data_IF_914608170039
#
_entry.id   IF_914608170039
#
_cell.length_a   1.000
_cell.length_b   1.000
_cell.length_c   1.000
_cell.angle_alpha   90.00
_cell.angle_beta   90.00
_cell.angle_gamma   90.00
#
_symmetry.space_group_name_H-M   'P 1'
#
loop_
_entity.id
_entity.type
_entity.pdbx_description
1 polymer ?
#
# COMPACT_ATOMS: atom_id res chain seq x y z
N UNK A 1 59.10 24.37 -50.82
CA UNK A 1 59.53 24.87 -49.55
C UNK A 1 58.44 25.59 -48.76
N UNK A 2 57.66 24.78 -47.87
CA UNK A 2 56.90 25.38 -46.71
C UNK A 2 55.49 25.43 -47.43
N UNK A 3 54.17 24.82 -46.76
CA UNK A 3 53.93 24.01 -45.99
C UNK A 3 52.30 24.35 -46.02
N UNK A 4 51.74 23.03 -45.59
CA UNK A 4 50.28 23.08 -45.47
C UNK A 4 48.88 23.23 -46.11
N UNK A 5 48.57 23.09 -46.90
CA UNK A 5 46.89 23.01 -47.35
C UNK A 5 45.72 21.79 -46.97
N UNK A 6 45.09 22.02 -45.80
CA UNK A 6 44.31 21.09 -45.24
C UNK A 6 42.68 21.27 -45.87
N UNK A 7 42.34 20.63 -46.46
CA UNK A 7 41.00 21.37 -46.98
C UNK A 7 39.91 21.01 -45.83
N UNK A 8 39.23 22.13 -45.50
CA UNK A 8 38.19 22.02 -44.69
C UNK A 8 37.18 21.42 -45.91
N UNK A 9 36.03 20.11 -45.53
CA UNK A 9 34.94 19.72 -46.42
C UNK A 9 33.88 20.25 -45.15
N UNK A 10 32.91 21.41 -45.51
CA UNK A 10 31.94 21.71 -45.54
C UNK A 10 30.53 20.26 -45.39
N UNK A 11 29.91 19.60 -44.50
CA UNK A 11 29.10 18.81 -44.27
C UNK A 11 27.72 19.65 -43.72
N UNK A 12 27.28 20.10 -44.48
CA UNK A 12 25.97 21.06 -43.76
C UNK A 12 25.19 19.46 -42.76
N UNK A 13 25.42 19.28 -41.96
CA UNK A 13 24.30 18.47 -41.18
C UNK A 13 23.29 19.48 -40.36
N UNK A 14 22.45 18.70 -41.13
CA UNK A 14 20.87 19.22 -40.53
C UNK A 14 20.77 19.12 -39.05
N UNK A 15 20.10 20.99 -38.35
CA UNK A 15 20.22 20.79 -37.02
C UNK A 15 18.57 19.73 -37.17
N UNK A 16 18.34 18.62 -36.36
CA UNK A 16 17.38 17.73 -35.89
C UNK A 16 16.90 18.57 -34.62
N UNK A 17 15.88 19.71 -34.88
CA UNK A 17 15.52 19.65 -33.42
C UNK A 17 15.03 18.63 -32.68
N UNK A 18 15.53 17.65 -31.63
CA UNK A 18 15.15 17.03 -30.77
C UNK A 18 14.44 17.48 -29.88
N UNK A 19 12.89 17.04 -29.97
CA UNK A 19 11.97 17.89 -28.82
C UNK A 19 12.86 16.83 -27.20
N UNK A 20 12.43 17.75 -26.33
CA UNK A 20 12.80 17.30 -25.04
C UNK A 20 12.03 16.43 -24.28
N UNK A 21 12.65 15.07 -24.09
CA UNK A 21 12.03 13.89 -23.94
C UNK A 21 12.64 13.20 -23.36
N UNK A 22 13.10 12.45 -22.35
CA UNK A 22 13.87 11.48 -21.72
C UNK A 22 13.30 10.06 -22.20
N UNK A 23 13.13 9.77 -23.69
CA UNK A 23 12.26 8.56 -24.38
C UNK A 23 13.25 8.05 -25.04
N UNK A 24 14.67 7.70 -24.12
CA UNK A 24 15.65 6.09 -24.79
C UNK A 24 16.30 6.35 -23.85
N UNK A 25 15.80 5.02 -22.74
CA UNK A 25 16.19 4.08 -22.08
C UNK A 25 17.71 4.65 -21.59
N UNK A 26 18.42 5.19 -20.04
CA UNK A 26 19.09 4.75 -19.42
C UNK A 26 18.55 4.09 -18.17
N UNK A 27 18.10 2.58 -18.55
CA UNK A 27 17.71 1.76 -16.80
C UNK A 27 19.40 1.66 -16.26
N UNK A 28 19.91 2.92 -15.19
CA UNK A 28 20.24 2.06 -14.40
C UNK A 28 19.65 1.20 -12.99
N UNK A 29 20.74 0.30 -12.72
CA UNK A 29 19.83 -0.46 -11.36
C UNK A 29 19.93 0.58 -10.50
N UNK A 30 19.65 1.68 -10.62
CA UNK A 30 20.10 2.76 -9.31
C UNK A 30 18.36 3.53 -9.21
N UNK A 31 17.80 3.06 -8.55
CA UNK A 31 16.25 3.26 -8.28
C UNK A 31 16.74 4.26 -6.87
N UNK A 32 14.89 5.29 -6.27
CA UNK A 32 15.07 5.80 -5.64
C UNK A 32 14.91 4.77 -4.02
N UNK A 33 15.04 3.74 -4.36
CA UNK A 33 14.79 2.36 -3.10
C UNK A 33 16.81 2.56 -3.18
N UNK A 34 17.43 2.75 -3.61
CA UNK A 34 19.03 2.57 -3.56
C UNK A 34 19.41 4.23 -2.98
N UNK A 35 18.59 5.05 -3.34
CA UNK A 35 19.45 6.42 -2.70
C UNK A 35 18.75 6.60 -1.50
N UNK A 36 17.44 5.65 -0.62
CA UNK A 36 16.89 5.64 0.37
C UNK A 36 18.39 5.02 1.04
N UNK A 37 18.96 3.79 0.78
CA UNK A 37 19.60 3.12 1.02
C UNK A 37 21.03 3.65 1.30
N UNK A 38 21.47 4.73 0.83
CA UNK A 38 23.01 5.82 0.93
C UNK A 38 23.09 6.25 2.10
N UNK A 39 21.44 6.43 2.78
CA UNK A 39 21.65 7.32 3.80
C UNK A 39 22.91 6.86 5.16
N UNK A 40 23.64 7.62 6.14
CA UNK A 40 24.23 8.14 6.76
C UNK A 40 23.57 8.49 8.04
N UNK A 41 24.27 8.50 8.96
CA UNK A 41 23.94 9.53 10.56
C UNK A 41 23.90 10.70 10.20
N UNK A 42 24.92 11.47 9.12
CA UNK A 42 24.60 12.93 8.79
C UNK A 42 23.96 13.49 7.90
N UNK A 43 23.33 12.64 6.83
CA UNK A 43 23.12 13.13 5.66
C UNK A 43 21.86 11.68 4.83
N UNK A 44 21.13 12.55 4.53
CA UNK A 44 19.62 11.79 3.63
C UNK A 44 19.77 12.02 2.28
N UNK A 45 19.27 11.65 1.62
CA UNK A 45 19.61 11.53 -0.12
C UNK A 45 18.18 11.46 -0.51
N UNK A 46 17.66 12.08 -1.81
CA UNK A 46 16.58 12.05 -2.18
C UNK A 46 17.14 11.72 -4.20
N UNK A 47 16.57 11.03 -4.39
CA UNK A 47 16.25 10.86 -6.10
C UNK A 47 16.70 11.99 -6.84
N UNK A 48 17.15 11.93 -8.06
CA UNK A 48 17.42 12.75 -8.60
C UNK A 48 17.11 12.49 -9.78
N UNK A 49 16.88 12.92 -11.29
CA UNK A 49 17.19 12.56 -12.79
C UNK A 49 17.95 13.60 -13.08
N UNK A 50 19.04 14.44 -13.55
CA UNK A 50 19.37 15.29 -14.40
C UNK A 50 18.79 15.28 -15.77
N UNK A 51 18.35 16.60 -15.47
CA UNK A 51 17.19 17.16 -16.59
C UNK A 51 17.80 17.71 -17.89
N UNK A 52 19.02 18.17 -17.76
CA UNK A 52 19.47 19.10 -18.32
C UNK A 52 20.25 18.91 -19.47
N UNK A 53 21.51 17.69 -18.97
CA UNK A 53 22.60 17.10 -19.45
C UNK A 53 22.59 15.31 -19.98
N UNK A 54 22.02 14.52 -19.16
CA UNK A 54 22.47 12.99 -18.87
C UNK A 54 21.73 12.19 -18.80
N UNK A 55 20.40 12.74 -18.40
CA UNK A 55 19.22 11.59 -18.18
C UNK A 55 20.32 10.80 -16.73
N UNK A 56 20.75 10.63 -16.27
CA UNK A 56 21.56 9.85 -15.03
C UNK A 56 21.06 10.15 -13.82
N UNK A 57 20.24 9.09 -13.23
CA UNK A 57 19.76 8.89 -12.07
C UNK A 57 20.72 9.24 -10.84
N UNK A 58 20.51 9.95 -9.95
CA UNK A 58 21.42 10.26 -8.73
C UNK A 58 21.05 11.30 -7.35
N UNK A 59 21.65 10.52 -6.66
CA UNK A 59 20.99 10.84 -4.99
C UNK A 59 21.83 12.35 -4.74
N UNK A 60 20.87 13.06 -4.30
CA UNK A 60 21.19 14.32 -4.23
C UNK A 60 20.84 13.85 -2.43
N UNK A 61 21.60 14.98 -2.28
CA UNK A 61 21.80 15.38 -0.19
C UNK A 61 20.69 15.93 0.18
N UNK A 62 20.12 15.80 0.81
CA UNK A 62 19.16 16.75 1.91
C UNK A 62 19.54 17.88 2.31
N UNK A 63 19.34 19.23 2.15
CA UNK A 63 20.05 20.50 2.84
C UNK A 63 19.31 20.83 3.73
N UNK A 64 19.33 20.18 5.03
CA UNK A 64 18.18 20.92 6.24
C UNK A 64 18.06 22.20 6.42
N UNK A 65 18.50 23.17 5.34
CA UNK A 65 18.09 24.34 5.31
C UNK A 65 16.94 24.41 4.23
N UNK A 66 15.99 23.86 4.67
CA UNK A 66 14.51 23.84 4.39
C UNK A 66 14.05 23.66 2.69
N UNK A 67 13.27 22.85 2.83
CA UNK A 67 12.65 22.38 0.73
C UNK A 67 12.57 23.37 0.35
N UNK A 68 13.24 22.01 -1.33
CA UNK A 68 12.86 22.81 -2.57
C UNK A 68 11.83 24.11 -2.37
N UNK A 69 12.55 24.88 -2.85
CA UNK A 69 11.43 26.26 -3.10
C UNK A 69 10.86 26.66 -4.61
N UNK A 70 11.40 25.54 -5.42
CA UNK A 70 10.82 26.04 -6.53
C UNK A 70 9.81 25.27 -6.95
N UNK A 71 8.98 26.52 -7.95
CA UNK A 71 7.55 27.01 -8.14
C UNK A 71 7.48 25.98 -9.12
N UNK A 72 6.58 24.87 -8.28
CA UNK A 72 6.33 23.89 -9.60
C UNK A 72 4.88 24.14 -10.97
N UNK A 73 5.08 25.47 -10.64
CA UNK A 73 4.25 26.02 -12.39
C UNK A 73 4.79 25.88 -13.26
N UNK A 74 6.12 25.39 -13.24
CA UNK A 74 7.79 24.70 -14.46
C UNK A 74 8.27 23.96 -14.48
N UNK A 75 8.62 23.04 -13.45
CA UNK A 75 8.68 21.40 -12.96
C UNK A 75 7.83 20.47 -12.18
N UNK A 76 8.36 19.43 -13.02
CA UNK A 76 7.25 18.03 -12.11
C UNK A 76 7.72 17.86 -10.98
N UNK A 77 6.59 17.86 -9.63
CA UNK A 77 7.46 17.66 -8.48
C UNK A 77 8.20 16.33 -7.96
N UNK A 78 8.63 16.08 -7.38
CA UNK A 78 9.04 15.15 -7.10
C UNK A 78 8.48 13.49 -6.56
N UNK A 79 8.70 12.45 -6.65
CA UNK A 79 7.71 11.57 -6.18
C UNK A 79 7.20 11.54 -4.88
N UNK A 80 5.87 11.10 -5.04
CA UNK A 80 4.94 11.18 -3.49
C UNK A 80 4.70 13.07 -3.09
N UNK A 81 5.03 14.12 -4.45
CA UNK A 81 4.46 15.65 -3.91
C UNK A 81 3.89 15.85 -4.84
N UNK A 82 2.50 16.19 -4.37
CA UNK A 82 1.65 17.10 -5.78
C UNK A 82 2.43 19.07 -5.53
N UNK A 83 1.54 18.96 -7.05
CA UNK A 83 1.98 20.82 -7.22
C UNK A 83 0.77 21.75 -6.68
N UNK A 84 0.86 22.23 -5.58
CA UNK A 84 -0.03 23.15 -4.14
C UNK A 84 0.06 24.27 -4.13
N UNK A 85 -0.87 25.10 -4.20
CA UNK A 85 -1.06 26.34 -3.72
C UNK A 85 -0.57 26.67 -2.16
N UNK A 86 0.71 27.23 -1.78
CA UNK A 86 0.62 27.28 -0.65
C UNK A 86 1.61 29.00 -0.12
N UNK A 87 1.59 29.13 0.71
CA UNK A 87 2.13 30.67 1.33
C UNK A 87 3.68 31.10 1.99
N UNK A 88 3.82 31.59 1.12
CA UNK A 88 6.02 31.04 0.80
C UNK A 88 6.66 31.73 2.17
N UNK A 89 5.95 31.64 3.27
CA UNK A 89 6.82 31.99 4.64
C UNK A 89 5.70 32.10 5.98
N UNK A 90 6.42 31.82 6.84
CA UNK A 90 5.66 30.94 8.25
C UNK A 90 5.02 32.11 8.94
N UNK A 91 4.02 31.56 9.82
CA UNK A 91 4.19 31.86 11.54
C UNK A 91 3.92 29.98 11.62
N UNK A 92 4.47 29.91 12.53
CA UNK A 92 4.30 27.85 13.06
C UNK A 92 3.94 26.75 12.52
N UNK A 93 5.10 26.60 11.84
CA UNK A 93 5.20 25.46 11.23
C UNK A 93 4.17 24.42 10.04
N UNK A 94 3.36 24.83 9.91
CA UNK A 94 1.94 24.58 9.20
C UNK A 94 2.01 25.33 7.77
N UNK A 95 1.98 24.06 6.86
CA UNK A 95 1.80 24.90 5.50
C UNK A 95 0.45 25.28 5.47
N UNK A 96 0.44 26.53 4.87
CA UNK A 96 -0.67 27.54 4.96
C UNK A 96 -1.26 27.14 3.30
N UNK A 97 -2.26 26.39 3.11
CA UNK A 97 -3.16 26.50 1.94
C UNK A 97 -3.60 27.56 1.69
N UNK A 98 -3.59 28.50 -0.37
CA UNK A 98 -3.97 29.31 -0.43
C UNK A 98 -4.71 29.43 -1.60
N UNK A 99 -5.39 30.79 -2.48
CA UNK A 99 -5.85 30.21 -3.66
C UNK A 99 -5.51 31.94 -4.20
N UNK A 100 -5.35 32.80 -3.26
CA UNK A 100 -4.77 33.95 -3.46
C UNK A 100 -3.81 34.22 -2.36
N UNK A 101 -3.23 35.57 -2.87
CA UNK A 101 -2.33 36.52 -1.86
C UNK A 101 -3.10 36.92 -0.20
N UNK A 102 -4.37 37.14 -0.23
CA UNK A 102 -5.28 37.86 0.35
C UNK A 102 -5.53 36.74 1.43
N UNK A 103 -5.62 35.55 0.98
CA UNK A 103 -5.30 34.59 2.17
C UNK A 103 -4.24 33.89 2.79
N UNK A 104 -3.28 34.35 2.83
CA UNK A 104 -2.22 34.51 2.99
C UNK A 104 -2.02 35.65 3.96
N UNK A 105 -2.36 36.46 3.60
CA UNK A 105 -2.39 37.66 4.46
C UNK A 105 -3.09 37.69 5.96
N UNK A 106 -4.25 36.95 5.58
CA UNK A 106 -5.12 36.59 6.85
C UNK A 106 -4.85 35.44 7.91
N UNK A 107 -3.85 34.90 6.86
CA UNK A 107 -3.50 33.57 8.04
C UNK A 107 -2.42 34.27 9.23
N UNK A 108 -1.68 36.05 8.53
CA UNK A 108 -0.45 35.92 9.61
C UNK A 108 0.77 35.87 8.95
N UNK A 109 1.13 35.09 7.84
CA UNK A 109 1.75 35.35 7.29
C UNK A 109 2.74 36.43 7.12
N UNK A 110 4.29 36.44 7.17
CA UNK A 110 4.66 37.90 6.85
C UNK A 110 5.54 37.72 5.26
N UNK A 111 5.18 38.42 4.98
CA UNK A 111 5.13 38.68 3.55
C UNK A 111 4.54 37.54 2.15
N UNK A 112 3.17 37.16 2.86
CA UNK A 112 2.49 35.94 1.72
C UNK A 112 2.45 36.32 0.91
N UNK A 113 3.24 35.44 -0.40
CA UNK A 113 2.65 35.26 -1.49
C UNK A 113 2.01 34.02 -1.39
N UNK A 114 0.77 33.80 -2.02
CA UNK A 114 0.31 32.75 -2.58
C UNK A 114 1.30 31.85 -3.87
N UNK A 115 2.03 31.10 -3.49
CA UNK A 115 2.41 30.50 -4.73
C UNK A 115 2.61 28.83 -4.81
N UNK A 116 2.74 28.39 -5.93
CA UNK A 116 2.91 27.11 -6.16
C UNK A 116 4.42 26.24 -5.57
N UNK A 117 3.77 25.49 -4.63
CA UNK A 117 4.80 24.55 -4.28
C UNK A 117 4.82 22.80 -4.04
N UNK A 118 5.75 22.09 -4.22
CA UNK A 118 5.65 21.07 -3.98
C UNK A 118 5.50 20.12 -2.65
N UNK A 119 3.98 19.92 -2.19
CA UNK A 119 3.39 19.60 -0.98
C UNK A 119 3.18 18.03 -0.94
N UNK A 120 3.98 17.68 -0.30
CA UNK A 120 3.85 16.19 0.42
C UNK A 120 2.16 15.71 0.13
N UNK A 121 2.18 14.61 -0.26
CA UNK A 121 1.10 13.90 -0.26
C UNK A 121 0.40 13.20 1.07
N UNK A 122 -0.43 13.79 1.61
CA UNK A 122 -0.67 12.62 2.92
C UNK A 122 -0.49 11.24 3.14
N UNK A 123 -0.98 10.90 2.25
CA UNK A 123 -1.23 8.63 2.24
C UNK A 123 -0.42 8.45 1.18
N UNK A 124 0.50 9.31 0.99
CA UNK A 124 1.54 8.96 0.74
C UNK A 124 2.90 7.86 1.22
N UNK A 125 3.54 6.49 0.30
CA UNK A 125 4.69 5.92 1.47
C UNK A 125 6.12 7.27 2.20
N UNK A 126 5.97 7.90 0.87
CA UNK A 126 6.94 9.68 0.93
C UNK A 126 6.19 10.27 2.12
N UNK A 127 4.82 10.34 2.55
CA UNK A 127 4.73 11.23 3.77
C UNK A 127 4.77 10.50 4.76
N UNK A 128 5.14 9.44 4.79
CA UNK A 128 5.47 8.84 6.16
C UNK A 128 6.84 8.09 6.42
N UNK A 129 7.72 8.66 5.55
CA UNK A 129 9.22 8.70 6.01
C UNK A 129 8.95 10.10 6.04
N UNK A 130 8.51 11.18 5.23
CA UNK A 130 8.99 12.59 5.71
C UNK A 130 8.46 13.01 7.05
N UNK A 131 7.51 12.52 8.01
CA UNK A 131 6.60 12.59 9.18
C UNK A 131 7.58 12.40 10.14
N UNK A 132 8.34 11.00 9.56
CA UNK A 132 8.34 10.02 10.68
C UNK A 132 9.44 10.52 11.12
N UNK A 133 10.74 10.99 12.14
CA UNK A 133 11.64 11.85 12.30
C UNK A 133 12.50 10.44 13.21
N UNK A 134 12.34 9.20 13.08
CA UNK A 134 12.72 8.40 14.00
C UNK A 134 13.75 7.27 14.05
N UNK A 135 13.97 7.15 12.58
CA UNK A 135 14.19 5.99 11.51
C UNK A 135 15.56 5.81 11.66
N UNK A 136 16.48 6.52 12.40
CA UNK A 136 18.34 6.73 12.20
C UNK A 136 19.03 5.76 12.37
N UNK A 137 18.72 4.90 13.84
CA UNK A 137 20.25 4.79 14.28
C UNK A 137 20.10 3.48 15.60
N UNK A 138 19.18 2.33 15.57
CA UNK A 138 19.14 1.08 15.84
C UNK A 138 18.69 -0.08 15.30
N UNK A 139 19.13 -1.25 15.91
CA UNK A 139 19.25 -1.98 14.93
C UNK A 139 17.32 -2.74 15.10
N UNK A 140 16.61 -2.19 16.37
CA UNK A 140 14.95 -1.97 16.26
C UNK A 140 14.35 -1.43 15.19
N UNK A 141 15.32 0.12 15.20
CA UNK A 141 14.39 1.11 14.34
C UNK A 141 14.90 0.01 12.60
N UNK A 142 15.41 -0.59 12.48
CA UNK A 142 15.67 -1.71 11.29
C UNK A 142 14.14 -2.62 11.14
N UNK A 143 13.85 -3.36 12.44
CA UNK A 143 12.77 -3.81 12.93
C UNK A 143 11.66 -2.73 12.84
N UNK A 144 11.22 -1.44 13.11
CA UNK A 144 10.40 0.03 12.81
C UNK A 144 9.61 -0.83 11.52
N UNK A 145 8.26 -1.46 10.83
CA UNK A 145 8.73 -1.07 9.70
C UNK A 145 8.78 0.00 8.66
N UNK A 146 9.59 -0.27 8.09
CA UNK A 146 9.92 0.59 6.44
C UNK A 146 9.12 0.66 5.12
N UNK A 147 8.23 1.37 5.27
CA UNK A 147 7.35 1.09 4.24
C UNK A 147 8.20 1.17 3.06
N UNK A 148 7.87 0.18 2.10
CA UNK A 148 8.66 -0.05 0.31
C UNK A 148 7.64 1.14 -0.16
N UNK A 149 8.55 2.09 -0.67
CA UNK A 149 7.86 3.01 -1.67
C UNK A 149 8.04 2.37 -3.27
N UNK A 150 6.64 2.78 -4.22
CA UNK A 150 7.12 2.85 -5.55
C UNK A 150 7.76 4.05 -6.42
N UNK A 151 8.05 3.79 -7.61
CA UNK A 151 8.57 4.78 -8.34
C UNK A 151 7.70 5.95 -8.34
N UNK A 152 6.68 6.08 -8.56
CA UNK A 152 5.62 7.27 -8.07
C UNK A 152 5.98 8.11 -6.68
N UNK A 153 6.37 7.33 -5.26
CA UNK A 153 6.34 7.50 -4.15
C UNK A 153 5.09 6.97 -3.33
N UNK A 154 4.15 6.23 -3.78
CA UNK A 154 3.43 6.00 -3.48
C UNK A 154 3.45 4.21 -2.61
N UNK A 155 3.03 3.54 -1.87
CA UNK A 155 3.39 2.79 -1.34
C UNK A 155 2.76 1.21 -2.16
N UNK A 156 4.25 1.15 -2.48
CA UNK A 156 4.80 -0.50 -2.97
C UNK A 156 3.56 -1.41 -2.78
N UNK A 157 3.38 -2.51 -3.48
CA UNK A 157 1.85 -3.33 -3.84
C UNK A 157 2.14 -4.32 -2.09
N UNK A 158 3.96 -4.68 -2.14
CA UNK A 158 4.13 -5.64 -1.34
C UNK A 158 4.97 -4.73 0.09
N UNK A 159 4.74 -4.91 1.23
CA UNK A 159 4.77 -4.44 2.99
C UNK A 159 5.68 -5.30 3.53
N UNK A 160 6.83 -5.56 4.08
CA UNK A 160 7.45 -6.46 5.02
C UNK A 160 7.61 -5.58 6.17
N UNK A 161 7.19 -6.35 7.10
CA UNK A 161 7.23 -6.12 8.94
C UNK A 161 8.02 -7.62 9.48
N UNK A 162 8.77 -7.02 10.34
CA UNK A 162 9.74 -7.97 11.62
C UNK A 162 10.97 -8.87 11.02
N UNK A 163 11.32 -8.21 9.51
CA UNK A 163 12.50 -9.00 9.25
C UNK A 163 12.41 -10.15 8.53
N UNK A 164 13.45 -10.90 9.08
CA UNK A 164 13.54 -12.13 8.00
C UNK A 164 12.67 -12.96 8.88
N UNK A 165 12.23 -12.96 9.95
CA UNK A 165 11.23 -14.14 10.91
C UNK A 165 10.05 -12.92 10.50
N UNK A 166 9.34 -12.53 9.60
CA UNK A 166 8.49 -11.34 9.68
C UNK A 166 7.57 -11.80 8.80
N UNK A 167 5.98 -10.79 8.39
CA UNK A 167 5.37 -11.39 7.31
C UNK A 167 5.35 -9.96 6.32
N UNK A 168 5.16 -10.43 4.84
CA UNK A 168 5.06 -9.81 4.03
C UNK A 168 2.94 -9.45 3.89
N UNK A 169 2.83 -8.28 3.11
CA UNK A 169 1.13 -7.83 2.81
C UNK A 169 1.48 -7.48 1.91
N UNK A 170 -0.07 -7.24 1.69
CA UNK A 170 -0.29 -6.11 0.08
C UNK A 170 -1.30 -5.00 0.39
N UNK A 171 -0.65 -4.09 -0.18
CA UNK A 171 -0.88 -2.52 -0.09
C UNK A 171 -1.41 -2.15 -1.24
N UNK A 172 -2.40 -1.39 -0.81
CA UNK A 172 -2.89 -0.45 -1.69
C UNK A 172 -2.27 0.92 -2.13
N UNK A 173 -2.15 1.57 -3.52
CA UNK A 173 -1.08 2.58 -3.47
C UNK A 173 -1.03 4.04 -2.42
N UNK A 174 -2.62 3.65 -1.73
CA UNK A 174 -3.18 4.92 -0.45
C UNK A 174 -2.24 4.12 0.99
N UNK A 175 -1.79 2.95 1.11
CA UNK A 175 -1.29 2.60 1.94
C UNK A 175 -2.88 1.40 2.90
N UNK A 176 -3.60 1.53 2.57
CA UNK A 176 -4.72 0.50 2.93
C UNK A 176 -4.04 -1.25 2.51
N UNK A 177 -4.25 -1.41 3.95
CA UNK A 177 -3.66 -2.97 3.68
C UNK A 177 -4.84 -3.90 2.95
N UNK A 178 -4.35 -4.84 1.91
CA UNK A 178 -5.48 -5.32 1.17
C UNK A 178 -5.06 -7.23 1.56
N UNK A 179 -6.17 -7.84 1.22
CA UNK A 179 -6.07 -9.50 1.05
C UNK A 179 -4.13 -9.89 0.56
N UNK A 180 -4.14 -10.67 1.34
CA UNK A 180 -2.48 -11.37 0.30
C UNK A 180 -1.40 -10.95 1.86
N UNK A 181 -0.89 -12.15 2.17
CA UNK A 181 0.04 -12.20 2.75
C UNK A 181 1.15 -13.81 2.80
N UNK A 182 2.26 -13.42 3.00
CA UNK A 182 3.23 -14.28 3.25
C UNK A 182 3.94 -14.40 4.43
N UNK A 183 4.96 -15.26 5.29
CA UNK A 183 6.15 -15.37 5.42
C UNK A 183 7.61 -14.86 4.50
N UNK A 184 7.95 -14.19 5.26
CA UNK A 184 9.27 -13.22 4.54
C UNK A 184 9.74 -14.11 3.76
N UNK A 185 9.90 -15.58 4.24
CA UNK A 185 11.12 -16.37 3.07
C UNK A 185 10.48 -16.94 2.02
N UNK A 186 8.78 -16.37 2.24
CA UNK A 186 8.16 -17.55 1.03
C UNK A 186 7.32 -15.95 0.50
N UNK A 187 8.10 -14.83 0.42
CA UNK A 187 6.93 -13.86 -0.10
C UNK A 187 7.96 -13.37 -1.41
N UNK A 188 8.93 -14.07 -2.14
CA UNK A 188 9.67 -13.61 -3.05
C UNK A 188 8.76 -13.14 -4.38
N UNK A 189 7.92 -14.36 -4.30
CA UNK A 189 6.73 -14.48 -5.67
C UNK A 189 5.83 -13.63 -5.46
N UNK A 190 5.44 -12.82 -4.23
CA UNK A 190 4.16 -12.02 -3.68
C UNK A 190 4.47 -10.48 -4.47
N UNK A 191 3.59 -10.49 -5.54
CA UNK A 191 3.54 -9.48 -6.26
C UNK A 191 2.32 -8.39 -5.60
N UNK A 192 1.24 -8.76 -5.16
CA UNK A 192 -0.23 -8.68 -4.91
C UNK A 192 -0.76 -7.98 -6.09
N UNK A 193 -0.44 -8.09 -7.25
CA UNK A 193 -1.11 -7.31 -8.52
C UNK A 193 -2.79 -7.93 -8.52
N UNK A 194 -2.93 -9.02 -8.00
CA UNK A 194 -4.47 -9.42 -8.08
C UNK A 194 -5.44 -8.50 -6.81
N UNK A 195 -4.51 -8.88 -5.22
CA UNK A 195 -5.44 -7.74 -4.57
C UNK A 195 -5.61 -6.48 -5.21
N UNK A 196 -4.35 -5.76 -5.18
CA UNK A 196 -4.13 -4.16 -5.72
C UNK A 196 -5.66 -4.31 -7.27
N UNK A 197 -5.86 -5.13 -8.02
CA UNK A 197 -6.80 -5.16 -9.23
C UNK A 197 -8.38 -5.18 -8.49
N UNK A 198 -8.37 -6.40 -7.53
CA UNK A 198 -9.64 -5.86 -6.94
C UNK A 198 -9.94 -5.01 -6.26
N UNK A 199 -8.86 -4.11 -5.41
CA UNK A 199 -9.10 -3.55 -4.69
C UNK A 199 -9.30 -1.79 -5.46
N UNK A 200 -8.94 -2.27 -6.50
CA UNK A 200 -9.35 -0.59 -7.39
C UNK A 200 -10.62 -0.82 -8.33
N UNK A 201 -11.32 -2.33 -8.78
CA UNK A 201 -12.27 -2.40 -8.86
C UNK A 201 -13.85 -1.65 -7.58
N UNK A 202 -13.28 -2.34 -6.65
CA UNK A 202 -14.34 -2.23 -5.27
C UNK A 202 -14.48 -0.39 -5.59
N UNK A 203 -13.11 0.11 -5.49
CA UNK A 203 -13.26 1.42 -5.22
C UNK A 203 -13.81 2.32 -6.45
N UNK A 204 -13.40 1.68 -7.94
CA UNK A 204 -14.45 2.38 -8.85
C UNK A 204 -15.86 2.12 -8.76
N UNK A 205 -16.88 1.99 -7.61
CA UNK A 205 -17.65 1.07 -7.25
C UNK A 205 -18.61 0.06 -7.61
N UNK A 206 -17.67 -0.75 -8.20
CA UNK A 206 -18.12 -2.56 -8.72
C UNK A 206 -18.46 -3.16 -7.38
N UNK A 207 -19.83 -3.38 -7.29
CA UNK A 207 -20.48 -3.92 -6.07
C UNK A 207 -19.95 -5.79 -5.80
N UNK A 208 -19.10 -6.20 -6.97
CA UNK A 208 -18.60 -7.51 -6.90
C UNK A 208 -17.60 -8.23 -7.89
N UNK A 209 -16.74 -8.43 -6.90
CA UNK A 209 -15.37 -8.72 -7.94
C UNK A 209 -15.13 -10.70 -7.71
N UNK A 210 -15.57 -11.40 -8.92
CA UNK A 210 -15.42 -12.92 -8.65
C UNK A 210 -14.28 -13.13 -8.94
N UNK A 211 -13.23 -12.85 -9.74
CA UNK A 211 -11.89 -13.33 -10.02
C UNK A 211 -11.27 -13.37 -8.90
N UNK A 212 -10.36 -14.88 -8.15
CA UNK A 212 -9.55 -14.88 -7.27
C UNK A 212 -8.18 -14.80 -7.20
N UNK A 213 -7.68 -14.46 -6.15
CA UNK A 213 -6.39 -13.97 -5.70
C UNK A 213 -5.84 -15.27 -5.22
N UNK A 214 -4.41 -15.54 -5.30
CA UNK A 214 -3.72 -16.80 -4.48
C UNK A 214 -3.79 -15.83 -2.56
N UNK A 215 -3.11 -17.05 -2.17
CA UNK A 215 -2.97 -16.41 -0.65
C UNK A 215 -1.71 -15.47 -0.27
N UNK A 216 -0.95 -15.07 -1.30
CA UNK A 216 0.15 -13.87 -1.66
C UNK A 216 -0.91 -12.77 -2.50
N UNK A 217 -1.69 -12.60 -2.71
CA UNK A 217 -2.73 -11.31 -3.61
C UNK A 217 -2.21 -11.81 -4.84
N UNK A 218 -1.41 -12.78 -5.51
CA UNK A 218 -1.07 -12.48 -6.83
C UNK A 218 -2.20 -13.64 -7.68
N UNK A 219 -2.54 -13.35 -8.73
CA UNK A 219 -3.76 -14.13 -9.90
C UNK A 219 -3.82 -15.53 -9.40
N UNK A 220 -4.85 -16.02 -9.34
CA UNK A 220 -4.75 -17.58 -9.91
C UNK A 220 -4.99 -17.76 -11.37
N UNK A 221 -4.38 -19.13 -11.84
CA UNK A 221 -4.08 -19.16 -13.16
C UNK A 221 -5.96 -19.15 -14.02
N UNK A 222 -6.95 -19.09 -13.50
CA UNK A 222 -7.75 -19.44 -13.98
C UNK A 222 -8.52 -18.40 -12.90
N UNK A 223 -9.50 -17.44 -14.17
CA UNK A 223 -10.24 -15.86 -13.69
C UNK A 223 -11.30 -16.19 -14.46
N UNK A 224 -12.70 -15.88 -13.70
CA UNK A 224 -13.97 -15.50 -14.05
C UNK A 224 -13.99 -14.68 -13.37
N UNK A 225 -14.68 -13.44 -14.23
CA UNK A 225 -15.58 -12.27 -13.94
C UNK A 225 -16.73 -11.98 -14.59
N UNK A 226 -17.64 -11.62 -13.73
CA UNK A 226 -18.83 -11.19 -14.71
C UNK A 226 -19.28 -12.47 -15.56
N UNK A 227 -18.94 -13.63 -15.62
CA UNK A 227 -19.60 -14.42 -16.44
C UNK A 227 -18.88 -15.18 -17.61
N UNK A 228 -17.54 -14.27 -17.84
CA UNK A 228 -16.48 -14.94 -18.38
C UNK A 228 -15.29 -15.38 -17.78
N UNK A 229 -14.76 -16.43 -18.82
CA UNK A 229 -13.55 -17.04 -17.67
C UNK A 229 -12.16 -17.10 -18.95
N UNK A 230 -10.92 -16.74 -18.37
CA UNK A 230 -9.87 -16.88 -18.98
C UNK A 230 -8.41 -17.67 -18.07
N UNK A 231 -7.46 -17.62 -18.87
CA UNK A 231 -6.22 -17.96 -17.91
C UNK A 231 -5.55 -16.20 -17.90
N UNK A 232 -5.02 -16.03 -16.94
CA UNK A 232 -4.20 -14.92 -16.21
C UNK A 232 -3.04 -15.68 -16.31
N UNK A 233 -2.04 -14.77 -16.48
CA UNK A 233 -0.23 -14.94 -15.95
C UNK A 233 -0.53 -14.60 -14.49
N UNK A 234 0.26 -15.53 -13.33
CA UNK A 234 0.04 -15.44 -11.92
C UNK A 234 0.41 -14.15 -11.43
N UNK A 235 1.28 -13.50 -12.02
CA UNK A 235 1.76 -12.14 -11.51
C UNK A 235 1.69 -11.35 -12.23
N UNK A 236 0.95 -11.22 -13.51
CA UNK A 236 0.85 -9.70 -14.11
C UNK A 236 -1.03 -9.41 -13.81
N UNK A 237 -1.24 -10.84 -14.02
CA UNK A 237 -3.08 -10.78 -14.56
C UNK A 237 -2.94 -10.60 -16.12
N UNK A 238 -1.98 -10.95 -16.95
CA UNK A 238 -2.43 -10.72 -18.32
C UNK A 238 -2.87 -11.96 -18.82
N UNK A 239 -3.52 -11.76 -19.91
CA UNK A 239 -4.25 -12.63 -20.69
C UNK A 239 -3.59 -13.72 -21.27
N UNK A 240 -3.31 -14.96 -20.72
CA UNK A 240 -2.63 -15.78 -21.77
C UNK A 240 -3.47 -16.82 -22.10
N UNK A 241 -4.65 -16.97 -22.15
CA UNK A 241 -5.77 -17.94 -23.32
C UNK A 241 -7.15 -16.64 -24.03
N UNK A 242 -8.06 -17.56 -24.74
CA UNK A 242 -9.38 -17.16 -25.11
C UNK A 242 -10.60 -16.69 -24.02
N UNK A 243 -10.94 -15.56 -23.93
CA UNK A 243 -11.63 -15.55 -23.25
C UNK A 243 -13.13 -15.91 -23.50
N UNK A 244 -13.57 -16.86 -22.82
CA UNK A 244 -15.24 -17.73 -23.00
C UNK A 244 -16.02 -17.86 -21.89
N UNK A 245 -17.39 -18.28 -22.14
CA UNK A 245 -18.26 -17.90 -21.41
C UNK A 245 -18.00 -19.11 -20.25
N UNK A 246 -18.95 -18.94 -19.20
CA UNK A 246 -18.19 -19.94 -17.42
C UNK A 246 -18.83 -21.54 -18.17
N UNK A 247 -19.69 -21.78 -18.20
CA UNK A 247 -19.84 -23.04 -19.44
C UNK A 247 -19.20 -23.65 -19.74
N UNK A 248 -18.30 -22.72 -20.79
CA UNK A 248 -17.29 -22.99 -21.53
C UNK A 248 -15.66 -22.97 -20.65
N UNK A 249 -15.37 -22.78 -19.29
CA UNK A 249 -14.47 -22.56 -18.70
C UNK A 249 -13.46 -23.70 -18.79
N UNK A 250 -14.21 -25.25 -18.79
CA UNK A 250 -13.38 -26.29 -19.25
C UNK A 250 -12.54 -26.77 -20.08
N UNK A 251 -12.65 -26.15 -20.98
CA UNK A 251 -12.09 -25.80 -22.43
C UNK A 251 -10.58 -25.26 -22.26
N UNK A 252 -10.46 -24.25 -21.20
CA UNK A 252 -9.03 -23.17 -21.06
C UNK A 252 -8.27 -24.56 -20.55
N UNK A 253 -6.97 -24.18 -20.92
CA UNK A 253 -5.93 -25.02 -20.90
C UNK A 253 -5.16 -24.62 -19.26
N UNK A 254 -5.57 -23.85 -18.67
CA UNK A 254 -5.45 -23.48 -16.88
C UNK A 254 -6.47 -24.48 -16.22
N UNK A 255 -7.69 -24.72 -16.58
CA UNK A 255 -8.61 -25.19 -16.07
C UNK A 255 -8.15 -27.14 -15.39
N UNK A 256 -8.00 -27.10 -14.01
CA UNK A 256 -7.91 -27.60 -13.24
C UNK A 256 -8.83 -28.69 -12.43
N UNK A 257 -9.36 -29.31 -13.18
CA UNK A 257 -11.07 -30.11 -12.17
C UNK A 257 -10.83 -30.51 -10.62
N UNK A 258 -9.39 -30.31 -10.41
CA UNK A 258 -9.04 -30.82 -9.05
C UNK A 258 -8.77 -29.89 -8.17
N UNK A 259 -8.62 -28.32 -8.40
CA UNK A 259 -8.73 -27.64 -7.55
C UNK A 259 -9.39 -26.39 -7.66
N UNK A 260 -10.33 -26.53 -8.50
CA UNK A 260 -11.61 -25.47 -9.28
C UNK A 260 -13.01 -26.06 -8.71
N UNK A 261 -12.84 -27.56 -9.52
CA UNK A 261 -14.39 -28.39 -9.59
C UNK A 261 -14.69 -28.13 -10.54
N UNK A 262 -16.17 -28.11 -10.16
CA UNK A 262 -17.45 -27.92 -10.91
C UNK A 262 -18.11 -26.33 -11.15
N UNK A 263 -17.57 -25.97 -10.28
CA UNK A 263 -18.27 -24.11 -10.07
C UNK A 263 -16.86 -23.59 -10.05
N UNK A 264 -16.77 -22.00 -10.40
CA UNK A 264 -16.35 -21.19 -10.44
C UNK A 264 -16.22 -20.46 -8.74
N UNK A 265 -17.25 -20.12 -8.57
CA UNK A 265 -17.27 -19.19 -7.39
C UNK A 265 -16.84 -20.61 -5.67
N UNK A 266 -16.25 -20.30 -5.22
CA UNK A 266 -16.17 -20.96 -3.84
C UNK A 266 -17.53 -20.94 -2.51
N UNK A 267 -17.37 -20.90 -1.76
CA UNK A 267 -18.98 -21.27 -1.23
C UNK A 267 -18.97 -19.51 -0.62
N UNK A 268 -18.20 -18.95 0.04
CA UNK A 268 -18.36 -18.07 0.70
C UNK A 268 -18.73 -16.78 -0.54
N UNK A 269 -17.89 -16.81 -2.01
CA UNK A 269 -18.43 -16.11 -2.81
C UNK A 269 -19.55 -15.85 -3.56
N UNK A 270 -20.22 -17.41 -3.57
CA UNK A 270 -21.07 -18.11 -3.65
C UNK A 270 -22.62 -17.22 -3.05
N UNK A 271 -22.37 -16.96 -1.68
CA UNK A 271 -22.95 -16.50 -1.24
C UNK A 271 -22.74 -14.75 -0.92
N UNK A 272 -21.84 -14.07 -1.23
CA UNK A 272 -21.34 -12.91 -0.85
C UNK A 272 -22.54 -12.26 -2.51
N UNK A 273 -22.19 -13.28 -3.52
CA UNK A 273 -22.54 -12.72 -5.10
C UNK A 273 -24.35 -12.71 -4.96
N UNK A 274 -24.70 -13.82 -4.04
CA UNK A 274 -26.55 -14.03 -3.93
C UNK A 274 -26.65 -12.73 -3.67
N UNK A 275 -26.57 -12.34 -1.96
CA UNK A 275 -26.43 -11.23 -1.60
C UNK A 275 -26.94 -9.97 -2.15
N UNK A 276 -25.10 -9.89 -3.25
CA UNK A 276 -25.07 -8.55 -3.75
C UNK A 276 -26.18 -8.31 -4.71
N UNK A 277 -26.13 -9.31 -5.83
CA UNK A 277 -27.74 -9.34 -6.51
C UNK A 277 -29.00 -9.20 -5.69
N UNK A 278 -29.46 -9.66 -4.67
CA UNK A 278 -30.75 -9.24 -4.18
C UNK A 278 -30.54 -7.64 -3.30
N UNK A 279 -29.55 -7.52 -2.84
CA UNK A 279 -29.33 -6.26 -2.52
C UNK A 279 -29.34 -4.96 -3.53
N UNK A 280 -28.55 -5.43 -4.72
CA UNK A 280 -29.21 -4.30 -6.07
C UNK A 280 -30.15 -4.82 -6.42
N UNK A 281 -30.85 -5.18 -6.59
CA UNK A 281 -32.41 -5.68 -6.67
C UNK A 281 -33.51 -4.51 -5.53
N UNK A 282 -33.12 -5.07 -4.74
CA UNK A 282 -33.81 -4.00 -3.64
C UNK A 282 -33.24 -2.64 -3.46
N UNK A 283 -32.26 -2.30 -4.08
CA UNK A 283 -32.13 -0.52 -4.26
C UNK A 283 -32.59 -0.11 -5.90
N UNK A 284 -32.80 -1.13 -6.28
CA UNK A 284 -33.36 -0.29 -7.79
C UNK A 284 -35.01 -0.54 -7.25
N UNK A 285 -35.38 -1.29 -6.68
CA UNK A 285 -37.16 -0.90 -5.97
C UNK A 285 -37.13 0.03 -4.78
N UNK A 286 -36.18 1.01 -4.68
CA UNK A 286 -36.18 1.56 -3.65
C UNK A 286 -35.93 1.74 -1.96
N UNK A 287 -35.67 0.00 -1.82
CA UNK A 287 -35.02 0.01 -0.48
C UNK A 287 -33.45 0.88 -0.06
N UNK A 288 -33.81 1.08 1.04
CA UNK A 288 -32.40 2.28 1.73
C UNK A 288 -31.24 1.18 2.41
N UNK A 289 -32.36 0.47 2.75
CA UNK A 289 -31.48 -0.45 3.96
C UNK A 289 -32.28 -1.57 4.15
N UNK A 290 -31.07 -2.48 3.83
CA UNK A 290 -31.55 -4.05 3.92
C UNK A 290 -30.70 -4.93 4.17
N UNK A 291 -30.54 -5.70 5.24
CA UNK A 291 -29.83 -6.31 6.53
C UNK A 291 -29.77 -7.52 6.32
N UNK A 292 -28.72 -8.22 5.34
CA UNK A 292 -29.10 -9.58 5.41
C UNK A 292 -27.61 -10.11 6.08
N UNK A 293 -27.34 -9.36 7.27
CA UNK A 293 -25.95 -9.81 7.45
C UNK A 293 -24.98 -9.79 6.48
N UNK A 294 -23.85 -9.19 7.50
CA UNK A 294 -22.34 -9.27 6.99
C UNK A 294 -21.74 -10.40 6.84
N UNK A 295 -21.52 -10.88 5.40
CA UNK A 295 -20.35 -12.36 5.57
C UNK A 295 -19.12 -11.96 4.57
N UNK A 296 -18.02 -11.40 5.06
CA UNK A 296 -16.96 -10.70 4.99
C UNK A 296 -16.49 -12.07 3.75
N UNK A 297 -15.92 -12.48 2.34
CA UNK A 297 -15.21 -13.43 2.23
C UNK A 297 -13.42 -12.29 1.48
N UNK A 298 -12.46 -13.47 1.73
CA UNK A 298 -11.01 -12.59 1.51
C UNK A 298 -10.92 -13.21 -0.31
N UNK A 299 -9.86 -12.57 -0.71
CA UNK A 299 -9.65 -12.16 -2.10
C UNK A 299 -9.52 -13.39 -3.28
N UNK A 300 -8.95 -14.76 -1.82
CA UNK A 300 -8.75 -16.09 -2.50
C UNK A 300 -10.59 -16.93 -2.31
N UNK A 301 -11.48 -16.23 -1.74
CA UNK A 301 -12.70 -16.53 -1.75
C UNK A 301 -13.01 -17.72 -0.90
N UNK A 302 -12.11 -17.83 0.15
CA UNK A 302 -12.06 -18.07 1.40
C UNK A 302 -13.02 -17.11 2.48
N UNK A 303 -12.83 -17.82 3.81
CA UNK A 303 -13.93 -16.82 4.78
C UNK A 303 -13.17 -15.76 5.23
N UNK A 304 -13.65 -14.41 5.42
CA UNK A 304 -12.66 -13.46 5.86
C UNK A 304 -12.62 -13.53 7.43
N UNK A 305 -12.05 -12.40 7.88
CA UNK A 305 -11.95 -12.22 9.14
C UNK A 305 -13.06 -11.94 10.24
N UNK A 306 -13.74 -11.78 9.78
CA UNK A 306 -14.73 -11.88 10.71
C UNK A 306 -16.24 -12.04 9.90
N UNK A 307 -17.64 -12.23 11.04
CA UNK A 307 -18.68 -12.66 10.09
C UNK A 307 -19.76 -12.04 11.45
N UNK A 308 -20.45 -11.54 10.76
CA UNK A 308 -21.47 -10.65 11.37
C UNK A 308 -23.01 -11.12 11.45
N UNK A 309 -23.54 -11.47 12.41
CA UNK A 309 -25.01 -12.29 12.87
C UNK A 309 -25.60 -11.49 14.32
N UNK A 310 -26.98 -11.12 13.74
CA UNK A 310 -27.73 -10.45 14.69
C UNK A 310 -27.26 -9.23 15.29
N UNK A 311 -26.26 -8.87 14.53
CA UNK A 311 -25.33 -7.24 14.96
C UNK A 311 -23.69 -7.62 16.02
N UNK A 312 -24.01 -8.56 16.15
CA UNK A 312 -22.52 -9.55 16.65
C UNK A 312 -21.53 -9.96 15.71
N UNK A 313 -20.33 -9.16 15.37
CA UNK A 313 -19.46 -10.24 14.65
C UNK A 313 -18.35 -11.16 15.22
N UNK A 314 -18.65 -11.87 15.09
CA UNK A 314 -17.57 -13.20 15.17
C UNK A 314 -16.48 -13.76 14.73
N UNK A 315 -15.21 -13.48 15.63
CA UNK A 315 -14.16 -13.42 14.55
C UNK A 315 -14.46 -14.88 13.86
N UNK A 316 -13.91 -15.39 12.28
CA UNK A 316 -13.61 -16.34 11.76
C UNK A 316 -12.62 -16.81 11.37
N UNK A 317 -12.26 -18.31 10.73
CA UNK A 317 -10.80 -18.69 10.34
C UNK A 317 -11.45 -18.49 8.67
N UNK A 318 -10.06 -19.70 8.04
CA UNK A 318 -10.52 -19.40 6.42
C UNK A 318 -11.50 -20.30 6.08
N UNK A 319 -11.99 -21.24 7.17
CA UNK A 319 -12.89 -22.29 6.62
C UNK A 319 -14.37 -22.10 6.84
N UNK A 320 -14.78 -20.40 7.61
CA UNK A 320 -15.66 -20.32 7.90
C UNK A 320 -16.22 -20.17 9.44
N UNK A 321 -15.31 -21.03 10.13
CA UNK A 321 -15.38 -21.68 11.52
C UNK A 321 -15.35 -20.37 12.71
N UNK A 322 -15.83 -20.23 13.59
CA UNK A 322 -15.52 -19.34 14.92
C UNK A 322 -14.27 -19.52 15.71
N UNK A 323 -13.94 -18.48 15.43
CA UNK A 323 -12.79 -18.40 16.86
C UNK A 323 -12.96 -19.00 17.48
N UNK A 324 -12.90 -19.36 18.85
CA UNK A 324 -12.94 -19.38 20.22
C UNK A 324 -14.39 -18.35 20.60
N UNK A 325 -14.02 -17.83 21.49
CA UNK A 325 -15.01 -16.28 21.68
C UNK A 325 -14.92 -14.76 21.35
N UNK A 326 -14.20 -14.81 20.53
CA UNK A 326 -13.15 -13.35 20.33
C UNK A 326 -14.58 -12.78 19.04
N UNK A 327 -14.66 -11.72 19.95
CA UNK A 327 -16.64 -11.28 19.21
C UNK A 327 -16.46 -9.56 19.43
N UNK A 328 -17.01 -8.96 18.79
CA UNK A 328 -17.24 -7.61 19.10
C UNK A 328 -18.67 -6.69 18.48
N UNK A 329 -19.62 -5.90 18.97
CA UNK A 329 -20.54 -5.84 18.54
C UNK A 329 -20.58 -4.27 18.62
N UNK A 330 -21.68 -3.52 18.56
CA UNK A 330 -22.39 -2.21 18.48
C UNK A 330 -21.42 -1.56 19.10
N UNK A 331 -21.03 -1.85 20.34
CA UNK A 331 -21.03 -0.97 21.68
C UNK A 331 -19.42 -1.31 21.57
N UNK A 332 -18.81 -1.96 20.73
CA UNK A 332 -17.31 -2.24 20.67
C UNK A 332 -16.34 -1.55 19.43
N UNK A 333 -17.39 -1.35 18.67
CA UNK A 333 -17.12 -0.39 17.01
C UNK A 333 -16.78 -1.55 16.35
N UNK A 334 -17.46 -2.07 15.58
CA UNK A 334 -17.25 -3.30 14.38
C UNK A 334 -16.33 -2.30 13.39
N UNK A 335 -16.58 -1.06 13.23
CA UNK A 335 -15.83 -0.45 12.18
C UNK A 335 -13.77 -0.56 12.45
N UNK A 336 -13.73 -0.88 13.89
CA UNK A 336 -12.22 -1.30 14.04
C UNK A 336 -11.31 -2.84 14.36
N UNK A 337 -12.67 -3.58 13.56
CA UNK A 337 -12.73 -4.83 14.10
C UNK A 337 -11.75 -5.59 12.88
N UNK A 338 -10.77 -5.92 12.96
CA UNK A 338 -9.74 -7.08 12.34
C UNK A 338 -9.36 -8.13 12.62
N UNK A 339 -9.39 -8.79 14.16
CA UNK A 339 -9.49 -10.40 14.30
C UNK A 339 -7.93 -10.78 14.02
N UNK A 340 -6.72 -9.95 13.87
CA UNK A 340 -5.69 -10.14 13.57
C UNK A 340 -5.20 -11.40 14.43
N UNK A 341 -5.22 -10.76 15.75
CA UNK A 341 -4.77 -11.15 17.06
C UNK A 341 -5.22 -13.07 17.21
N UNK A 342 -6.46 -13.13 17.46
CA UNK A 342 -8.13 -13.93 16.61
C UNK A 342 -7.17 -15.08 15.86
N UNK A 343 -6.65 -14.49 14.56
CA UNK A 343 -6.34 -15.80 13.28
C UNK A 343 -4.80 -15.89 13.84
N UNK A 344 -3.88 -15.29 14.41
CA UNK A 344 -2.62 -15.15 14.37
C UNK A 344 -2.52 -16.45 15.75
N UNK A 345 -3.20 -16.21 16.59
CA UNK A 345 -3.60 -17.32 17.91
C UNK A 345 -3.84 -18.83 17.65
N UNK A 346 -4.96 -18.65 16.30
CA UNK A 346 -5.16 -19.63 15.82
C UNK A 346 -4.36 -20.53 14.97
N UNK A 347 -3.13 -19.89 14.49
CA UNK A 347 -2.36 -20.37 13.62
C UNK A 347 -1.42 -20.60 14.36
N UNK A 348 -0.44 -20.04 15.13
CA UNK A 348 0.70 -20.38 15.93
C UNK A 348 0.55 -20.06 17.29
N UNK A 349 -0.31 -20.51 17.96
CA UNK A 349 -0.69 -20.51 19.20
C UNK A 349 0.51 -19.21 20.64
N UNK A 350 0.32 -18.27 19.72
CA UNK A 350 1.29 -17.51 20.07
C UNK A 350 0.73 -17.05 21.86
N UNK A 351 1.76 -16.05 22.10
CA UNK A 351 1.38 -15.61 23.77
C UNK A 351 1.66 -14.17 23.85
N UNK A 352 1.25 -13.85 23.03
CA UNK A 352 0.75 -12.04 22.62
C UNK A 352 -0.27 -12.11 23.47
N UNK A 353 -1.02 -10.86 23.59
CA UNK A 353 -1.94 -9.93 24.68
C UNK A 353 -2.94 -9.61 23.32
N UNK A 354 -4.18 -10.79 23.32
CA UNK A 354 -5.31 -10.29 22.39
C UNK A 354 -6.66 -9.41 23.15
N UNK A 355 -7.20 -8.53 22.63
CA UNK A 355 -8.40 -7.85 23.25
C UNK A 355 -9.41 -9.23 23.06
N UNK A 356 -10.48 -8.74 24.07
CA UNK A 356 -12.07 -9.61 24.02
C UNK A 356 -12.32 -9.52 22.12
N UNK A 357 -12.23 -8.42 21.51
CA UNK A 357 -12.42 -8.50 20.19
C UNK A 357 -11.99 -9.64 19.35
N UNK A 358 -10.93 -9.83 19.29
CA UNK A 358 -9.68 -10.48 18.52
C UNK A 358 -8.64 -9.74 17.88
N UNK A 359 -8.95 -8.50 17.94
CA UNK A 359 -7.52 -7.95 17.65
C UNK A 359 -6.35 -7.55 18.63
N UNK A 360 -5.04 -7.23 18.62
CA UNK A 360 -4.21 -7.19 19.29
C UNK A 360 -4.53 -5.67 19.85
N UNK A 361 -4.06 -6.69 21.24
CA UNK A 361 -3.96 -5.20 22.36
C UNK A 361 -2.65 -4.25 21.81
N UNK A 362 -2.37 -3.32 22.07
CA UNK A 362 -1.61 -2.22 22.09
C UNK A 362 -0.35 -2.34 22.62
N UNK A 363 -0.70 -2.53 23.35
CA UNK A 363 0.74 -2.61 24.92
C UNK A 363 0.68 -4.12 24.92
N UNK A 364 1.86 -4.77 24.59
CA UNK A 364 1.74 -5.70 25.27
C UNK A 364 3.23 -5.49 26.09
N UNK A 365 3.51 -6.76 26.65
CA UNK A 365 4.35 -7.23 27.95
C UNK A 365 5.00 -8.13 27.73
N UNK A 366 6.55 -8.26 28.71
CA UNK A 366 6.99 -9.73 28.86
C UNK A 366 8.30 -9.37 30.10
N UNK A 367 8.48 -10.61 30.86
CA UNK A 367 9.25 -10.55 32.12
C UNK A 367 10.36 -10.74 31.96
N UNK A 368 11.10 -10.19 32.26
CA UNK A 368 12.86 -10.25 32.64
C UNK A 368 13.60 -10.01 33.44
N UNK A 369 14.18 -10.92 33.71
CA UNK A 369 14.74 -10.53 35.21
C UNK A 369 14.01 -10.53 36.61
N UNK A 370 12.58 -10.85 36.42
CA UNK A 370 11.44 -10.50 37.16
C UNK A 370 11.22 -9.21 37.26
N UNK A 371 11.34 -7.97 36.61
CA UNK A 371 11.11 -7.10 36.03
C UNK A 371 10.19 -7.03 34.20
N UNK A 372 9.29 -6.30 34.94
CA UNK A 372 7.84 -6.11 33.70
C UNK A 372 8.27 -5.46 32.60
N UNK A 373 8.36 -5.33 31.58
CA UNK A 373 8.78 -4.74 30.67
C UNK A 373 7.67 -4.52 29.21
N UNK A 374 6.93 -3.07 29.01
CA UNK A 374 6.01 -3.22 28.08
C UNK A 374 6.81 -2.71 27.00
N UNK A 375 6.09 -3.03 25.79
CA UNK A 375 5.86 -2.51 23.90
C UNK A 375 4.82 -2.62 23.40
N UNK A 376 4.72 -1.18 22.43
CA UNK A 376 3.65 -1.12 21.61
C UNK A 376 4.03 -2.12 20.23
N UNK A 377 2.32 -2.70 20.34
CA UNK A 377 2.69 -3.42 18.40
C UNK A 377 1.70 -2.91 17.50
N UNK A 378 1.50 -3.07 16.23
CA UNK A 378 0.99 -2.71 15.43
C UNK A 378 -0.51 -3.70 15.29
N UNK A 379 -1.10 -3.28 14.30
CA UNK A 379 -2.66 -3.93 14.09
C UNK A 379 -2.18 -5.44 13.76
N UNK A 380 -1.19 -5.83 13.26
CA UNK A 380 -0.49 -7.28 12.66
C UNK A 380 0.26 -7.89 13.77
N UNK A 381 0.51 -7.01 15.26
CA UNK A 381 0.89 -7.75 16.79
C UNK A 381 2.69 -7.50 15.86
N UNK A 382 3.06 -6.95 15.22
CA UNK A 382 4.76 -6.08 14.95
C UNK A 382 4.98 -5.26 15.56
N UNK A 383 6.41 -4.86 16.70
CA UNK A 383 6.33 -4.43 18.06
C UNK A 383 6.75 -3.13 16.86
N UNK A 384 5.92 -1.92 17.38
CA UNK A 384 6.35 -0.52 17.28
C UNK A 384 7.36 0.85 17.57
N UNK A 385 7.88 0.25 18.95
CA UNK A 385 8.38 1.03 20.22
C UNK A 385 9.27 0.02 20.46
N UNK A 386 10.52 0.75 21.05
CA UNK A 386 11.30 -0.01 21.93
C UNK A 386 10.64 -1.04 23.43
N UNK A 387 10.84 -1.45 24.43
CA UNK A 387 10.83 -1.69 25.17
C UNK A 387 10.57 -0.65 26.78
N UNK A 388 10.02 -0.88 27.71
CA UNK A 388 10.10 0.35 28.60
C UNK A 388 9.20 -0.19 29.99
N UNK A 389 10.55 -0.02 31.19
CA UNK A 389 9.87 -0.48 32.68
C UNK A 389 8.64 -0.03 33.12
N UNK A 390 8.12 0.98 32.80
CA UNK A 390 6.53 1.66 32.87
C UNK A 390 5.74 1.00 31.49
N UNK A 391 4.35 0.71 31.73
CA UNK A 391 3.17 0.88 31.12
C UNK A 391 2.93 2.32 30.23
N UNK A 392 3.19 1.85 28.81
CA UNK A 392 2.69 3.12 28.38
C UNK A 392 0.96 3.38 27.96
N UNK A 393 0.74 4.23 28.01
CA UNK A 393 -1.06 4.43 28.00
C UNK A 393 -1.57 4.63 26.67
N UNK A 394 -0.53 5.05 26.17
CA UNK A 394 -1.34 5.35 24.19
C UNK A 394 0.11 5.04 23.44
N UNK A 395 -0.36 3.67 22.62
CA UNK A 395 0.44 3.58 21.68
C UNK A 395 0.89 4.40 20.18
N UNK A 396 -0.36 5.42 19.82
CA UNK A 396 -0.79 5.90 18.65
C UNK A 396 0.56 7.18 18.46
N UNK A 397 1.41 7.84 19.37
CA UNK A 397 2.47 8.40 19.40
C UNK A 397 3.68 7.94 18.48
N UNK A 398 3.57 6.25 18.48
CA UNK A 398 4.43 5.52 17.65
C UNK A 398 4.28 5.26 16.58
N UNK A 399 2.68 6.16 15.80
CA UNK A 399 2.92 5.15 14.28
C UNK A 399 2.84 6.80 13.20
#
# INVERSE_FOLDING_TARGET
MNSLLIFLLFSLATIQNSSESCDDILVTDLSQHDCIAKQTNTDSYYYSLDETQSCLPSCKKYNPDGHFRDSCSKQRCPAGYTCSKRCNRLIEYAEISCETRADCTKAGALRAQCVDMCVLDADTCMAYHANTSDFRDNKFGALKFKPACDNDGQWDAKQCKGGVSGKCYCYDPKGEKLFGQALYPNAADMTCSCSRRRAELLDSGRPFVSFHCDSKGNFEKMQCDSGLCWCADPKTGELVSAVVPERVMPKLPCYDTTTLGSQYLRQCDSHQYAITKITNTLKTHGVVYANFGMRLCDGDGAYGAYNVSNGIAYCTWRDGTTINTWQSDSSTDISTLNCNCARDYKMYAHQLHCTGSGNYESVQNFILNKQNYFYCVDDDGFAISDYFTTRVDNCTSYY
#
